data_IF_654188517437
#
_entry.id   IF_654188517437
#
_cell.length_a   1.000
_cell.length_b   1.000
_cell.length_c   1.000
_cell.angle_alpha   90.00
_cell.angle_beta   90.00
_cell.angle_gamma   90.00
#
_symmetry.space_group_name_H-M   'P 1'
#
loop_
_entity.id
_entity.type
_entity.pdbx_description
1 polymer ?
#
# COMPACT_ATOMS: atom_id res chain seq x y z
N UNK A 1 -21.80 -27.16 -65.14
CA UNK A 1 -21.89 -26.01 -63.38
C UNK A 1 -21.78 -26.53 -62.56
N UNK A 2 -22.40 -27.34 -62.13
CA UNK A 2 -22.17 -27.69 -60.51
C UNK A 2 -21.11 -27.64 -59.18
N UNK A 3 -20.18 -27.69 -60.08
CA UNK A 3 -18.28 -27.29 -59.72
C UNK A 3 -18.01 -25.86 -59.03
N UNK A 4 -18.50 -24.88 -59.98
CA UNK A 4 -18.40 -23.47 -59.71
C UNK A 4 -19.42 -22.86 -58.63
N UNK A 5 -20.98 -23.08 -58.33
CA UNK A 5 -21.50 -22.86 -57.57
C UNK A 5 -21.14 -23.42 -56.34
N UNK A 6 -20.62 -24.24 -55.74
CA UNK A 6 -20.58 -25.02 -54.71
C UNK A 6 -18.86 -24.74 -54.03
N UNK A 7 -17.76 -23.99 -55.08
CA UNK A 7 -16.38 -23.58 -54.86
C UNK A 7 -17.04 -21.67 -54.55
N UNK A 8 -17.98 -21.32 -55.15
CA UNK A 8 -18.42 -20.01 -55.05
C UNK A 8 -18.95 -20.10 -53.37
N UNK A 9 -19.78 -21.12 -52.70
CA UNK A 9 -20.53 -21.26 -51.72
C UNK A 9 -19.61 -21.47 -50.81
N UNK A 10 -18.56 -22.30 -50.61
CA UNK A 10 -17.49 -22.67 -49.80
C UNK A 10 -16.44 -21.62 -49.39
N UNK A 11 -16.27 -20.33 -50.36
CA UNK A 11 -15.19 -19.38 -50.37
C UNK A 11 -16.19 -18.03 -49.68
N UNK A 12 -17.46 -18.41 -49.99
CA UNK A 12 -18.29 -17.25 -49.23
C UNK A 12 -18.62 -17.87 -47.53
N UNK A 13 -18.91 -19.05 -47.02
CA UNK A 13 -18.79 -19.39 -46.17
C UNK A 13 -17.74 -19.48 -45.14
N UNK A 14 -16.27 -20.03 -45.93
CA UNK A 14 -15.33 -19.71 -45.46
C UNK A 14 -15.04 -18.59 -45.58
N UNK A 15 -15.02 -17.62 -45.88
CA UNK A 15 -14.59 -16.00 -45.63
C UNK A 15 -15.17 -15.81 -44.14
N UNK A 16 -17.02 -15.96 -44.18
CA UNK A 16 -17.68 -15.64 -42.77
C UNK A 16 -17.14 -16.25 -41.63
N UNK A 17 -16.65 -17.51 -42.29
CA UNK A 17 -15.71 -18.10 -40.80
C UNK A 17 -14.61 -17.66 -40.45
N UNK A 18 -14.14 -17.08 -41.35
CA UNK A 18 -12.30 -16.54 -41.23
C UNK A 18 -12.82 -15.17 -40.30
N UNK A 19 -13.74 -14.41 -40.87
CA UNK A 19 -14.16 -12.83 -40.07
C UNK A 19 -14.15 -13.61 -38.73
N UNK A 20 -15.28 -14.79 -38.28
CA UNK A 20 -15.48 -14.97 -36.90
C UNK A 20 -14.40 -15.46 -36.48
N UNK A 21 -13.27 -16.01 -36.95
CA UNK A 21 -12.23 -16.58 -36.01
C UNK A 21 -11.17 -15.40 -35.98
N UNK A 22 -11.26 -14.81 -36.78
CA UNK A 22 -10.57 -12.96 -36.78
C UNK A 22 -10.92 -12.51 -35.46
N UNK A 23 -12.28 -12.71 -35.10
CA UNK A 23 -13.07 -12.00 -34.24
C UNK A 23 -12.94 -12.50 -33.19
N UNK A 24 -12.51 -13.73 -32.69
CA UNK A 24 -12.60 -14.38 -31.86
C UNK A 24 -11.30 -13.91 -31.13
N UNK A 25 -10.02 -14.09 -31.82
CA UNK A 25 -8.84 -14.24 -32.13
C UNK A 25 -8.62 -12.71 -31.70
N UNK A 26 -9.10 -11.89 -31.83
CA UNK A 26 -9.23 -10.12 -31.53
C UNK A 26 -9.69 -10.11 -30.29
N UNK A 27 -10.86 -10.59 -29.56
CA UNK A 27 -11.62 -10.77 -28.52
C UNK A 27 -10.69 -11.59 -27.77
N UNK A 28 -10.10 -12.23 -27.67
CA UNK A 28 -9.15 -13.09 -26.64
C UNK A 28 -8.06 -12.23 -26.19
N UNK A 29 -7.57 -11.34 -27.28
CA UNK A 29 -6.03 -10.80 -27.17
C UNK A 29 -6.44 -9.75 -26.35
N UNK A 30 -7.87 -8.57 -26.29
CA UNK A 30 -8.48 -7.79 -25.89
C UNK A 30 -8.44 -8.00 -24.26
N UNK A 31 -8.93 -9.15 -24.48
CA UNK A 31 -9.91 -9.69 -22.95
C UNK A 31 -8.46 -10.16 -22.27
N UNK A 32 -7.16 -10.86 -22.86
CA UNK A 32 -6.28 -10.47 -21.63
C UNK A 32 -5.74 -9.60 -21.45
N UNK A 33 -5.58 -8.57 -22.16
CA UNK A 33 -4.86 -7.32 -21.83
C UNK A 33 -6.21 -6.59 -20.76
N UNK A 34 -7.19 -6.36 -20.91
CA UNK A 34 -8.24 -6.25 -19.65
C UNK A 34 -8.12 -6.81 -18.65
N UNK A 35 -7.85 -7.89 -18.67
CA UNK A 35 -7.84 -8.89 -17.02
C UNK A 35 -6.29 -8.36 -16.64
N UNK A 36 -5.62 -8.28 -17.60
CA UNK A 36 -4.46 -8.50 -16.66
C UNK A 36 -3.70 -6.78 -16.77
N UNK A 37 -4.36 -5.90 -17.28
CA UNK A 37 -4.71 -4.15 -16.57
C UNK A 37 -5.64 -4.52 -14.97
N UNK A 38 -6.19 -4.59 -15.18
CA UNK A 38 -7.40 -4.95 -13.77
C UNK A 38 -6.57 -5.66 -13.09
N UNK A 39 -6.02 -6.90 -13.09
CA UNK A 39 -5.30 -7.42 -11.57
C UNK A 39 -4.08 -6.22 -11.23
N UNK A 40 -3.14 -5.98 -12.20
CA UNK A 40 -2.27 -4.88 -12.03
C UNK A 40 -3.09 -3.86 -11.17
N UNK A 41 -4.29 -3.04 -11.19
CA UNK A 41 -5.03 -2.23 -10.39
C UNK A 41 -5.43 -2.79 -9.01
N UNK A 42 -6.31 -3.82 -9.42
CA UNK A 42 -6.40 -4.33 -7.78
C UNK A 42 -5.34 -5.15 -6.93
N UNK A 43 -4.06 -5.58 -7.44
CA UNK A 43 -3.24 -6.76 -6.50
C UNK A 43 -2.45 -5.31 -6.29
N UNK A 44 -1.78 -4.68 -7.48
CA UNK A 44 -0.27 -3.81 -6.65
C UNK A 44 -1.06 -1.80 -6.42
N UNK A 45 -1.69 -1.93 -7.00
CA UNK A 45 -2.34 -0.74 -6.79
C UNK A 45 -3.02 -0.61 -5.70
N UNK A 46 -3.99 -1.07 -5.51
CA UNK A 46 -5.36 -1.27 -4.26
C UNK A 46 -4.35 -2.07 -3.13
N UNK A 47 -3.82 -3.21 -3.25
CA UNK A 47 -3.10 -3.98 -2.49
C UNK A 47 -2.28 -3.34 -1.55
N UNK A 48 -1.27 -3.01 -2.68
CA UNK A 48 -0.22 -1.53 -1.89
C UNK A 48 -0.43 -1.00 -1.31
N UNK A 49 -1.81 0.17 -1.63
CA UNK A 49 -1.94 0.66 -0.57
C UNK A 49 -3.03 0.96 0.26
N UNK A 50 -3.47 -0.59 0.57
CA UNK A 50 -4.45 -1.13 1.70
C UNK A 50 -2.81 -1.39 2.85
N UNK A 51 -1.74 -1.67 2.28
CA UNK A 51 -0.80 -1.73 3.14
C UNK A 51 0.15 -0.87 3.68
N UNK A 52 -0.14 0.32 3.08
CA UNK A 52 0.55 1.44 3.39
C UNK A 52 -0.05 2.17 4.16
N UNK A 53 -1.75 2.36 3.69
CA UNK A 53 -2.92 2.50 5.16
C UNK A 53 -2.65 1.87 6.33
N UNK A 54 -2.23 0.74 6.65
CA UNK A 54 -1.62 -0.23 7.66
C UNK A 54 -0.63 0.50 8.48
N UNK A 55 0.42 0.64 7.50
CA UNK A 55 1.99 1.60 7.54
C UNK A 55 1.36 2.98 8.89
N UNK A 56 0.60 3.53 7.89
CA UNK A 56 0.36 4.60 8.68
C UNK A 56 -0.64 4.72 10.00
N UNK A 57 -1.97 3.47 10.12
CA UNK A 57 -2.60 3.40 11.25
C UNK A 57 -1.81 2.95 12.14
N UNK A 58 -0.71 1.57 11.95
CA UNK A 58 0.20 1.29 12.84
C UNK A 58 0.89 2.73 13.57
N UNK A 59 1.83 3.80 12.81
CA UNK A 59 2.05 4.69 13.35
C UNK A 59 1.36 6.26 14.11
N UNK A 60 -0.07 6.30 13.94
CA UNK A 60 -1.17 6.30 14.34
C UNK A 60 -1.39 5.84 16.26
N UNK A 61 -1.32 4.67 15.67
CA UNK A 61 -1.61 3.75 17.20
C UNK A 61 -0.51 4.09 18.12
N UNK A 62 0.65 4.00 18.09
CA UNK A 62 1.96 4.09 18.46
C UNK A 62 2.00 5.36 19.13
N UNK A 63 1.49 6.43 18.56
CA UNK A 63 1.47 8.16 18.90
C UNK A 63 0.46 8.44 19.57
N UNK A 64 -0.70 7.82 19.54
CA UNK A 64 -1.63 7.63 20.32
C UNK A 64 -1.27 6.88 21.94
N UNK A 65 -0.96 5.62 22.25
CA UNK A 65 -0.70 4.98 23.19
C UNK A 65 0.29 5.56 24.16
N UNK A 66 1.67 6.06 23.29
CA UNK A 66 2.35 6.84 24.06
C UNK A 66 2.00 8.40 25.05
N UNK A 67 1.85 8.65 24.09
CA UNK A 67 1.19 9.92 24.17
C UNK A 67 -0.09 9.83 25.75
N UNK A 68 -0.77 8.73 25.29
CA UNK A 68 -1.93 9.12 26.67
C UNK A 68 -1.23 8.30 28.24
N UNK A 69 -0.23 7.80 27.83
CA UNK A 69 0.95 7.64 28.77
C UNK A 69 1.33 8.43 29.35
N UNK A 70 2.06 9.43 28.34
CA UNK A 70 2.95 10.93 29.08
C UNK A 70 1.42 11.83 29.79
N UNK A 71 0.48 11.29 29.59
CA UNK A 71 -0.77 11.89 30.02
C UNK A 71 -0.92 11.18 31.44
N UNK A 72 -1.22 10.40 31.63
CA UNK A 72 -1.70 9.62 33.04
C UNK A 72 -0.05 9.17 34.26
N UNK A 73 1.30 9.43 33.70
CA UNK A 73 2.46 9.45 34.12
C UNK A 73 2.33 8.65 35.19
N UNK A 74 2.27 7.41 34.72
CA UNK A 74 2.62 6.21 36.22
C UNK A 74 3.12 4.95 35.81
N UNK A 75 4.19 4.32 36.33
CA UNK A 75 5.20 3.66 35.91
C UNK A 75 4.40 1.99 35.02
N UNK A 76 2.88 2.14 35.96
CA UNK A 76 1.77 0.86 35.26
C UNK A 76 1.74 1.15 34.12
N UNK A 77 1.07 2.43 33.70
CA UNK A 77 0.82 2.63 32.25
C UNK A 77 1.63 2.37 31.52
N UNK A 78 2.91 3.14 32.11
CA UNK A 78 4.43 3.30 31.04
C UNK A 78 4.95 1.92 30.85
N UNK A 79 4.10 0.68 31.41
CA UNK A 79 4.75 -0.25 31.27
C UNK A 79 3.70 -0.92 30.57
N UNK A 80 2.15 -1.12 30.14
CA UNK A 80 1.54 -1.33 29.28
C UNK A 80 1.29 -0.95 28.52
N UNK A 81 1.88 0.04 28.27
CA UNK A 81 1.89 1.37 27.00
C UNK A 81 3.07 0.61 25.99
N UNK A 82 4.37 0.66 26.70
CA UNK A 82 5.53 -0.04 25.94
C UNK A 82 5.27 -1.19 25.29
N UNK A 83 4.70 -2.26 26.12
CA UNK A 83 4.01 -3.41 25.36
C UNK A 83 3.20 -3.36 24.34
N UNK A 84 1.87 -2.83 24.86
CA UNK A 84 0.84 -2.35 23.84
C UNK A 84 1.05 -2.00 22.58
N UNK A 85 2.34 -0.86 22.36
CA UNK A 85 2.83 0.16 21.24
C UNK A 85 4.07 -0.82 20.65
N UNK A 86 4.43 -2.04 21.25
CA UNK A 86 5.43 -2.83 21.08
C UNK A 86 4.98 -3.66 20.01
N UNK A 87 3.28 -4.26 20.34
CA UNK A 87 2.90 -5.01 18.70
C UNK A 87 2.28 -4.01 17.54
N UNK A 88 2.06 -3.12 17.67
CA UNK A 88 2.03 -2.07 16.24
C UNK A 88 3.18 -2.08 16.14
N UNK A 89 4.52 -2.08 16.51
CA UNK A 89 6.05 -2.39 15.89
C UNK A 89 6.03 -3.65 15.07
N UNK A 90 5.44 -4.40 15.60
CA UNK A 90 5.33 -6.05 14.86
C UNK A 90 4.37 -5.91 13.99
N UNK A 91 3.27 -5.46 13.83
CA UNK A 91 2.39 -5.18 12.81
C UNK A 91 2.74 -4.18 11.81
N UNK A 92 3.40 -3.39 11.59
CA UNK A 92 3.92 -2.48 10.88
C UNK A 92 5.18 -3.30 10.21
N UNK A 93 6.03 -3.42 10.85
CA UNK A 93 7.38 -4.46 9.83
C UNK A 93 6.37 -5.60 8.85
N UNK A 94 5.17 -6.32 9.59
CA UNK A 94 4.48 -7.21 8.39
C UNK A 94 3.92 -6.73 7.28
N UNK A 95 3.55 -5.80 7.25
CA UNK A 95 2.95 -4.56 6.42
C UNK A 95 4.18 -4.19 5.66
N UNK A 96 5.51 -3.52 6.15
CA UNK A 96 6.27 -3.77 5.37
C UNK A 96 7.23 -4.73 4.62
N UNK A 97 7.25 -5.76 5.06
CA UNK A 97 7.76 -6.90 4.55
C UNK A 97 6.57 -7.23 3.38
N UNK A 98 4.80 -7.67 3.35
CA UNK A 98 4.06 -7.51 2.67
C UNK A 98 3.89 -6.75 1.16
N UNK A 99 4.34 -5.08 1.85
CA UNK A 99 4.44 -4.14 0.72
C UNK A 99 5.87 -4.34 0.01
N UNK A 100 7.11 -4.93 0.68
CA UNK A 100 8.17 -4.85 -0.21
C UNK A 100 8.18 -6.07 -1.13
N UNK A 101 7.63 -6.98 -0.89
CA UNK A 101 7.18 -8.16 -1.65
C UNK A 101 6.18 -7.94 -2.97
N UNK A 102 5.25 -7.32 -2.41
CA UNK A 102 4.37 -6.61 -3.63
C UNK A 102 5.30 -5.79 -4.27
N UNK A 103 5.71 -4.54 -4.44
CA UNK A 103 6.49 -3.16 -4.67
C UNK A 103 7.97 -3.46 -4.54
N UNK A 104 8.63 -4.10 -5.41
CA UNK A 104 10.45 -4.61 -5.05
C UNK A 104 11.16 -3.04 -5.23
N UNK A 105 10.30 -2.13 -6.38
CA UNK A 105 11.03 -1.03 -6.42
C UNK A 105 10.78 0.13 -5.33
N UNK A 106 10.07 0.24 -4.21
CA UNK A 106 9.60 0.64 -2.97
C UNK A 106 10.56 0.44 -2.18
N UNK A 107 11.41 -0.81 -2.16
CA UNK A 107 12.36 -1.25 -1.14
C UNK A 107 12.70 -0.07 0.00
N UNK A 108 13.45 0.44 -1.09
CA UNK A 108 14.30 1.50 0.02
C UNK A 108 13.67 2.28 0.69
N UNK A 109 12.74 2.90 0.30
CA UNK A 109 11.67 4.37 0.93
C UNK A 109 10.99 2.94 2.00
N UNK A 110 10.30 1.93 1.79
CA UNK A 110 9.79 1.20 3.18
C UNK A 110 11.10 0.92 4.29
N UNK A 111 11.97 0.10 3.93
CA UNK A 111 13.33 0.06 4.92
C UNK A 111 13.25 1.56 5.40
N UNK A 112 13.50 2.91 4.92
CA UNK A 112 13.66 3.92 5.57
C UNK A 112 12.87 4.17 6.75
N UNK A 113 11.48 3.68 6.17
CA UNK A 113 10.53 3.86 7.02
C UNK A 113 10.43 3.13 8.31
N UNK A 114 10.89 1.86 8.05
CA UNK A 114 10.66 0.95 8.73
C UNK A 114 11.79 1.34 10.29
N UNK A 115 12.89 2.23 9.22
CA UNK A 115 13.95 2.35 10.51
C UNK A 115 13.48 3.88 11.47
N UNK A 116 13.14 4.70 10.63
CA UNK A 116 12.20 5.95 10.94
C UNK A 116 11.50 5.63 12.18
N UNK A 117 10.43 4.65 12.01
CA UNK A 117 9.20 3.92 13.34
C UNK A 117 10.14 3.46 14.06
N UNK A 118 10.96 2.82 14.13
CA UNK A 118 12.19 2.51 15.32
C UNK A 118 12.31 3.74 16.10
N UNK A 119 13.07 4.84 15.38
CA UNK A 119 13.76 5.78 15.82
C UNK A 119 12.22 6.70 16.50
N UNK A 120 11.29 7.07 16.00
CA UNK A 120 10.09 7.19 16.37
C UNK A 120 9.31 6.51 17.78
N UNK A 121 9.48 5.20 17.65
CA UNK A 121 9.30 4.42 18.78
C UNK A 121 9.97 4.51 20.09
N UNK A 122 11.20 4.35 20.12
CA UNK A 122 12.25 5.14 21.20
C UNK A 122 12.27 6.52 21.17
N UNK A 123 11.74 7.44 20.40
CA UNK A 123 11.40 8.62 21.28
C UNK A 123 10.14 8.85 21.80
N UNK A 124 9.41 8.52 21.35
CA UNK A 124 7.76 8.09 22.25
C UNK A 124 8.39 7.44 24.06
N UNK A 125 8.53 6.29 24.12
CA UNK A 125 9.06 5.86 25.13
C UNK A 125 9.84 6.53 26.04
N UNK A 126 11.01 7.12 25.33
CA UNK A 126 11.86 8.14 26.29
C UNK A 126 11.08 9.59 26.12
N UNK A 127 9.98 9.94 25.49
CA UNK A 127 9.07 10.95 26.59
C UNK A 127 8.20 10.49 27.76
N UNK A 128 7.29 9.22 27.27
CA UNK A 128 6.75 9.16 28.45
C UNK A 128 7.27 8.81 29.47
N UNK A 129 8.91 7.94 29.46
CA UNK A 129 9.39 8.36 30.60
C UNK A 129 9.60 9.00 31.41
N UNK A 130 10.35 10.14 30.60
CA UNK A 130 10.55 11.72 31.09
C UNK A 130 9.32 12.79 31.77
N UNK A 131 8.18 11.86 31.09
CA UNK A 131 6.46 12.68 32.04
C UNK A 131 6.49 11.93 33.50
N UNK A 132 6.99 10.23 33.75
CA UNK A 132 6.58 9.72 34.50
C UNK A 132 8.04 9.97 35.79
N UNK A 133 9.36 10.70 35.35
CA UNK A 133 9.84 10.90 35.80
C UNK A 133 9.38 12.56 36.51
N UNK A 134 8.70 13.05 36.01
CA UNK A 134 8.09 14.47 36.43
C UNK A 134 9.23 15.73 36.41
N UNK A 135 9.74 15.57 35.02
CA UNK A 135 10.65 16.44 34.53
C UNK A 135 9.73 16.73 33.02
N UNK A 136 8.88 17.73 33.18
CA UNK A 136 8.18 18.21 32.54
C UNK A 136 8.87 19.29 31.38
N UNK A 137 9.84 20.02 31.76
CA UNK A 137 10.66 20.62 30.93
C UNK A 137 11.45 19.57 29.91
N UNK A 138 12.09 18.82 30.63
CA UNK A 138 12.70 18.10 29.30
C UNK A 138 11.21 17.14 28.43
N UNK A 139 10.50 16.75 28.96
CA UNK A 139 8.85 16.17 28.43
C UNK A 139 8.82 16.63 27.49
N UNK A 140 8.57 18.34 27.58
CA UNK A 140 7.94 19.26 26.85
C UNK A 140 8.87 19.15 25.45
N UNK A 141 10.01 19.55 25.95
CA UNK A 141 11.04 18.88 24.48
C UNK A 141 10.58 17.47 23.56
N UNK A 142 10.73 16.79 24.26
CA UNK A 142 10.80 15.42 23.99
C UNK A 142 9.35 15.12 22.75
N UNK A 143 8.37 15.81 23.53
CA UNK A 143 7.35 15.39 22.88
C UNK A 143 7.21 16.69 21.54
N UNK A 144 7.70 17.26 21.65
CA UNK A 144 7.91 17.77 20.23
C UNK A 144 9.13 17.44 19.10
N UNK A 145 9.63 16.63 19.89
CA UNK A 145 10.85 15.59 18.89
C UNK A 145 9.77 14.14 18.64
N UNK A 146 8.93 14.20 19.18
CA UNK A 146 8.21 13.02 19.07
C UNK A 146 7.45 13.32 17.96
N UNK A 147 6.49 14.64 17.93
CA UNK A 147 5.47 14.78 17.35
C UNK A 147 6.03 14.77 15.94
N UNK A 148 7.52 15.78 15.92
CA UNK A 148 7.75 15.68 14.57
C UNK A 148 8.20 14.56 13.99
N UNK A 149 9.07 13.81 14.34
CA UNK A 149 9.33 12.40 13.96
C UNK A 149 7.90 11.56 13.57
N UNK A 150 6.37 11.96 13.96
CA UNK A 150 5.21 11.11 13.39
C UNK A 150 4.95 12.16 12.68
N UNK A 151 5.30 13.59 12.17
CA UNK A 151 4.67 14.14 11.12
C UNK A 151 5.73 13.82 9.59
N UNK A 152 7.14 13.80 9.98
CA UNK A 152 8.33 12.64 9.38
C UNK A 152 8.14 12.03 8.27
N UNK A 153 7.64 10.70 9.24
CA UNK A 153 6.68 9.21 8.78
C UNK A 153 5.63 9.64 8.38
N UNK A 154 4.03 10.18 8.26
CA UNK A 154 3.58 10.17 7.96
C UNK A 154 3.29 10.90 6.07
N UNK A 155 4.41 11.92 6.26
CA UNK A 155 4.67 12.48 5.05
C UNK A 155 5.33 11.10 4.21
N UNK A 156 6.61 10.30 4.61
CA UNK A 156 7.04 9.05 3.58
C UNK A 156 5.74 8.34 3.48
N UNK A 157 4.94 7.87 4.24
CA UNK A 157 3.73 6.78 3.97
C UNK A 157 2.89 7.22 3.17
N UNK A 158 2.74 8.88 3.35
CA UNK A 158 1.96 9.67 1.95
C UNK A 158 2.34 9.26 0.56
N UNK A 159 3.65 9.38 0.16
CA UNK A 159 4.09 9.52 -0.56
C UNK A 159 4.45 7.99 -1.53
N UNK A 160 4.22 7.06 -0.66
CA UNK A 160 4.14 5.10 -0.60
C UNK A 160 2.03 5.58 -1.41
N UNK A 161 1.53 6.22 -0.44
CA UNK A 161 0.13 5.83 -0.74
C UNK A 161 -0.39 6.42 -1.71
N UNK A 162 0.09 8.01 -2.57
CA UNK A 162 0.36 8.60 -3.85
C UNK A 162 0.83 7.27 -4.88
N UNK A 163 1.96 6.86 -5.08
CA UNK A 163 2.56 5.80 -6.04
C UNK A 163 1.23 5.13 -5.88
N UNK A 164 0.62 4.36 -4.93
CA UNK A 164 0.00 2.97 -4.97
C UNK A 164 -1.47 3.56 -5.74
N UNK A 165 -1.93 4.75 -5.56
CA UNK A 165 -2.81 5.12 -5.90
C UNK A 165 -2.56 5.35 -7.54
N UNK A 166 -1.29 6.05 -7.67
CA UNK A 166 -1.29 6.49 -9.25
C UNK A 166 -1.10 4.94 -9.64
N UNK A 167 -0.87 4.24 -9.28
CA UNK A 167 -0.66 2.61 -10.00
C UNK A 167 -2.14 2.13 -10.39
N UNK A 168 -3.04 2.19 -9.11
CA UNK A 168 -4.12 1.88 -9.69
C UNK A 168 -5.04 2.60 -10.91
N UNK A 169 -4.68 4.11 -10.40
CA UNK A 169 -5.32 4.97 -11.70
C UNK A 169 -4.47 4.35 -12.83
N UNK A 170 -3.64 3.68 -13.08
CA UNK A 170 -3.14 4.05 -14.30
C UNK A 170 -3.71 1.98 -15.18
N UNK A 171 -3.39 1.44 -13.94
CA UNK A 171 -4.08 -0.42 -14.72
C UNK A 171 -5.68 0.30 -14.71
N UNK A 172 -6.54 0.60 -14.37
CA UNK A 172 -8.01 1.15 -14.35
C UNK A 172 -7.88 2.00 -16.18
N UNK A 173 -7.33 2.75 -16.10
CA UNK A 173 -7.00 3.71 -17.50
C UNK A 173 -6.64 2.73 -18.47
N UNK A 174 -5.57 1.75 -18.52
CA UNK A 174 -5.19 0.75 -19.33
C UNK A 174 -6.08 0.02 -19.93
N UNK A 175 -6.88 -0.53 -19.12
CA UNK A 175 -8.41 -1.34 -19.21
C UNK A 175 -8.89 -0.44 -19.64
N UNK A 176 -9.43 0.63 -19.65
CA UNK A 176 -10.50 1.48 -20.18
C UNK A 176 -10.16 1.47 -21.64
N UNK A 177 -8.61 1.63 -21.71
CA UNK A 177 -8.06 2.23 -23.03
C UNK A 177 -8.15 0.95 -24.15
N UNK A 178 -8.06 -0.11 -23.70
CA UNK A 178 -8.29 -1.55 -24.44
C UNK A 178 -9.94 -1.77 -24.87
N UNK A 179 -10.73 -1.22 -24.17
CA UNK A 179 -12.04 -1.37 -24.52
C UNK A 179 -12.55 -0.47 -25.35
N UNK A 180 -11.65 0.62 -25.85
CA UNK A 180 -12.51 2.05 -26.59
C UNK A 180 -12.13 1.57 -27.93
#
# INVERSE_FOLDING_TARGET
MKKNIRNKMLFAFGGVCAVLLIQLMVNGFFQSQVTRSVEEARDKGYGGNELAMGIKLEVLQVQEILTDACAVRTAEVLLSANKDAGEHVARLREHAEALKTLHPDNRRDVEEIEKLFGEFFEKGKRTAELYVKGDMVLGTKAMDEFDAAAEELGKLVEQIEEEMEAEAANGIAGALATIK
#
